data_IF_650282017638
#
_entry.id   IF_650282017638
#
_cell.length_a   1.000
_cell.length_b   1.000
_cell.length_c   1.000
_cell.angle_alpha   90.00
_cell.angle_beta   90.00
_cell.angle_gamma   90.00
#
_symmetry.space_group_name_H-M   'P 1'
#
loop_
_entity.id
_entity.type
_entity.pdbx_description
1 polymer ?
#
# COMPACT_ATOMS: atom_id res chain seq x y z
N UNK A 1 -9.93 15.29 -20.30
CA UNK A 1 -9.56 14.11 -18.92
C UNK A 1 -8.60 14.30 -18.56
N UNK A 2 -7.28 13.74 -19.41
CA UNK A 2 -5.88 13.77 -19.08
C UNK A 2 -5.47 15.19 -18.48
N UNK A 3 -5.46 16.14 -19.17
CA UNK A 3 -5.02 17.65 -18.69
C UNK A 3 -5.51 17.98 -16.92
N UNK A 4 -6.18 17.09 -17.09
CA UNK A 4 -7.29 17.50 -14.88
C UNK A 4 -5.95 16.83 -14.26
N UNK A 5 -5.71 15.82 -14.35
CA UNK A 5 -4.36 15.12 -13.84
C UNK A 5 -3.17 15.74 -13.05
N UNK A 6 -2.76 16.13 -14.52
CA UNK A 6 -1.28 17.28 -14.22
C UNK A 6 -1.42 18.42 -13.25
N UNK A 7 -2.75 18.90 -13.78
CA UNK A 7 -2.68 20.32 -12.90
C UNK A 7 -3.01 20.11 -11.43
N UNK A 8 -3.86 18.70 -11.18
CA UNK A 8 -4.20 18.18 -9.41
C UNK A 8 -2.54 17.69 -9.08
N UNK A 9 -2.37 17.32 -10.03
CA UNK A 9 -0.85 17.05 -8.93
C UNK A 9 0.08 18.08 -8.69
N UNK A 10 -0.08 18.99 -9.43
CA UNK A 10 0.76 20.35 -9.43
C UNK A 10 0.37 20.78 -8.37
N UNK A 11 -1.24 21.27 -8.75
CA UNK A 11 -1.84 21.65 -6.96
C UNK A 11 -1.66 20.77 -5.78
N UNK A 12 -1.36 19.33 -5.80
CA UNK A 12 -0.55 18.50 -4.35
C UNK A 12 0.83 18.58 -4.31
N UNK A 13 1.64 19.40 -5.05
CA UNK A 13 2.76 19.52 -5.11
C UNK A 13 2.82 21.00 -4.50
N UNK A 14 2.37 21.70 -4.68
CA UNK A 14 2.10 23.56 -4.19
C UNK A 14 1.69 23.59 -2.78
N UNK A 15 0.67 22.45 -2.43
CA UNK A 15 0.31 22.35 -1.06
C UNK A 15 1.26 21.33 0.02
N UNK A 16 2.10 20.50 -0.41
CA UNK A 16 2.68 20.06 -0.10
C UNK A 16 4.12 21.44 0.66
N UNK A 17 4.36 21.85 -0.71
CA UNK A 17 5.00 22.75 -0.19
C UNK A 17 4.91 24.46 0.58
N UNK A 18 3.67 24.35 0.56
CA UNK A 18 3.34 25.17 1.75
C UNK A 18 3.49 24.68 3.23
N UNK A 19 3.67 23.08 3.35
CA UNK A 19 3.45 22.87 4.86
C UNK A 19 4.42 22.70 4.92
N UNK A 20 5.49 22.93 4.29
CA UNK A 20 6.75 21.72 4.44
C UNK A 20 6.71 20.57 4.23
N UNK A 21 5.78 19.70 3.38
CA UNK A 21 5.92 18.51 3.62
C UNK A 21 6.55 18.06 2.11
N UNK A 22 7.36 16.85 1.92
CA UNK A 22 7.86 16.54 0.55
C UNK A 22 7.42 16.26 -0.12
N UNK A 23 8.00 16.78 -1.56
CA UNK A 23 6.63 16.50 -2.44
C UNK A 23 6.61 14.51 -2.89
N UNK A 24 5.61 14.15 -3.12
CA UNK A 24 5.43 12.70 -3.36
C UNK A 24 6.56 12.42 -4.82
N UNK A 25 6.89 11.15 -4.41
CA UNK A 25 7.79 10.66 -5.33
C UNK A 25 6.75 9.21 -5.85
N UNK A 26 5.88 8.69 -5.50
CA UNK A 26 4.58 7.60 -6.04
C UNK A 26 3.43 8.55 -6.45
N UNK A 27 3.00 7.50 -7.20
CA UNK A 27 1.39 7.77 -7.72
C UNK A 27 0.71 6.94 -8.21
N UNK A 28 -0.80 6.97 -7.57
CA UNK A 28 -1.41 6.01 -8.14
C UNK A 28 -1.94 6.25 -8.82
N UNK A 29 -2.52 5.78 -9.54
CA UNK A 29 -3.53 6.13 -10.75
C UNK A 29 -5.30 5.40 -10.44
N UNK A 30 -5.84 7.10 -10.62
CA UNK A 30 -7.43 7.19 -9.99
C UNK A 30 -8.20 6.17 -10.65
N UNK A 31 -8.77 5.35 -9.81
CA UNK A 31 -9.96 4.26 -10.55
C UNK A 31 -9.19 2.96 -10.65
N UNK A 32 -8.05 2.83 -9.86
CA UNK A 32 -7.34 1.69 -10.89
C UNK A 32 -6.84 1.39 -12.29
N UNK A 33 -7.48 2.25 -13.18
CA UNK A 33 -6.96 2.48 -14.63
C UNK A 33 -5.50 3.41 -14.62
N UNK A 34 -5.23 2.76 -15.66
CA UNK A 34 -3.61 3.76 -16.07
C UNK A 34 -4.00 4.38 -17.62
N UNK A 35 -3.06 5.61 -17.60
CA UNK A 35 -2.42 5.90 -19.26
C UNK A 35 -1.30 6.18 -19.37
N UNK A 36 -0.93 5.25 -20.69
CA UNK A 36 0.77 4.83 -20.98
C UNK A 36 0.95 6.99 -21.78
N UNK A 37 -0.05 7.97 -22.00
CA UNK A 37 0.27 9.16 -22.09
C UNK A 37 0.72 9.74 -21.05
N UNK A 38 0.33 9.28 -19.92
CA UNK A 38 0.67 10.07 -18.34
C UNK A 38 2.25 9.94 -17.72
N UNK A 39 2.67 8.91 -18.85
CA UNK A 39 3.98 8.83 -18.79
C UNK A 39 5.37 9.52 -18.54
N UNK A 40 5.31 10.75 -19.65
CA UNK A 40 6.41 11.39 -19.88
C UNK A 40 5.63 12.63 -18.67
N UNK A 41 5.26 12.85 -18.70
CA UNK A 41 5.22 14.24 -17.29
C UNK A 41 4.77 13.75 -16.12
N UNK A 42 4.03 12.56 -16.04
CA UNK A 42 5.25 11.91 -14.22
C UNK A 42 5.96 12.14 -14.35
N UNK A 43 7.21 11.69 -15.34
CA UNK A 43 8.39 11.88 -14.60
C UNK A 43 8.91 12.86 -14.64
N UNK A 44 8.85 14.24 -15.47
CA UNK A 44 8.80 15.39 -15.47
C UNK A 44 8.57 16.09 -14.36
N UNK A 45 7.23 15.85 -13.50
CA UNK A 45 6.87 15.97 -12.62
C UNK A 45 7.34 15.16 -10.72
N UNK A 46 8.68 14.52 -11.40
CA UNK A 46 9.93 13.90 -10.30
C UNK A 46 9.14 12.33 -9.78
N UNK A 47 7.94 11.87 -10.63
CA UNK A 47 7.58 10.77 -9.80
C UNK A 47 8.42 9.60 -10.26
N UNK A 48 8.66 8.35 -9.83
CA UNK A 48 9.92 7.81 -9.84
C UNK A 48 8.77 6.12 -9.61
N UNK A 49 7.78 6.02 -9.09
CA UNK A 49 7.06 5.08 -9.15
C UNK A 49 5.68 5.55 -9.16
N UNK A 50 4.53 4.39 -10.09
CA UNK A 50 3.18 4.45 -10.45
C UNK A 50 2.45 3.29 -10.29
N UNK A 51 1.36 3.26 -9.22
CA UNK A 51 0.53 1.70 -9.34
C UNK A 51 -0.66 1.88 -9.81
N UNK A 52 -0.76 1.04 -10.77
CA UNK A 52 -2.18 0.93 -11.84
C UNK A 52 -2.84 -0.47 -10.95
N UNK A 53 -4.26 -0.69 -11.56
CA UNK A 53 -5.01 -1.72 -10.97
C UNK A 53 -4.70 -3.19 -11.94
N UNK A 54 -5.19 -4.19 -11.68
CA UNK A 54 -4.91 -5.40 -12.47
C UNK A 54 -5.05 -5.67 -13.55
N UNK A 55 -5.41 -4.50 -14.73
CA UNK A 55 -5.48 -4.45 -15.76
C UNK A 55 -4.57 -3.87 -16.47
N UNK A 56 -4.06 -4.59 -17.90
CA UNK A 56 -5.03 -5.66 -18.97
C UNK A 56 -4.67 -6.94 -18.74
N UNK A 57 -4.24 -7.26 -17.77
CA UNK A 57 -3.77 -8.53 -16.98
C UNK A 57 -5.22 -9.39 -16.95
N UNK A 58 -5.84 -8.86 -15.72
CA UNK A 58 -7.13 -9.35 -15.25
C UNK A 58 -8.24 -7.95 -15.41
N UNK A 59 -9.59 -8.46 -15.22
CA UNK A 59 -10.84 -7.44 -15.24
C UNK A 59 -10.71 -7.48 -14.05
N UNK A 60 -11.10 -6.15 -13.53
CA UNK A 60 -11.04 -5.52 -11.71
C UNK A 60 -12.56 -6.03 -11.25
N UNK A 61 -13.04 -7.12 -11.50
CA UNK A 61 -14.11 -7.53 -11.08
C UNK A 61 -13.83 -8.54 -9.57
N UNK A 62 -12.89 -9.73 -9.42
CA UNK A 62 -12.91 -10.02 -8.26
C UNK A 62 -11.45 -9.25 -7.51
N UNK A 63 -10.55 -8.31 -7.51
CA UNK A 63 -9.69 -7.62 -7.41
C UNK A 63 -8.43 -8.30 -7.62
N UNK A 64 -8.10 -9.22 -8.74
CA UNK A 64 -7.16 -10.07 -9.40
C UNK A 64 -6.19 -9.00 -9.79
N UNK A 65 -5.21 -9.38 -9.52
CA UNK A 65 -3.18 -8.59 -9.90
C UNK A 65 -2.93 -9.99 -10.49
N UNK A 66 -1.57 -8.96 -11.01
CA UNK A 66 -0.20 -9.95 -10.95
C UNK A 66 0.69 -9.47 -10.00
N UNK A 67 1.97 -9.76 -9.68
CA UNK A 67 2.89 -9.31 -9.11
C UNK A 67 3.55 -8.65 -10.02
N UNK A 68 4.61 -7.90 -9.35
CA UNK A 68 5.71 -6.74 -10.14
C UNK A 68 6.78 -7.79 -10.53
N UNK A 69 7.35 -7.60 -11.74
CA UNK A 69 8.50 -8.43 -12.28
C UNK A 69 9.37 -7.42 -12.15
N UNK A 70 10.73 -7.05 -11.39
CA UNK A 70 11.73 -6.06 -11.71
C UNK A 70 12.32 -6.81 -12.77
N UNK A 71 12.53 -5.20 -13.36
CA UNK A 71 12.81 -5.23 -14.83
C UNK A 71 12.58 -5.40 -16.06
N UNK A 72 11.72 -6.25 -15.27
CA UNK A 72 10.26 -6.57 -16.84
C UNK A 72 9.57 -5.13 -16.76
N UNK A 73 8.70 -4.64 -16.02
CA UNK A 73 7.59 -4.06 -15.49
C UNK A 73 8.23 -2.17 -15.59
N UNK A 74 7.65 -1.44 -16.47
CA UNK A 74 8.08 -0.27 -16.18
C UNK A 74 7.54 0.46 -14.83
N UNK A 75 8.38 0.82 -14.42
CA UNK A 75 8.40 1.99 -13.15
C UNK A 75 7.26 2.61 -12.59
N UNK A 76 6.77 3.10 -14.20
CA UNK A 76 5.60 4.14 -14.02
C UNK A 76 3.88 2.72 -14.17
N UNK A 77 4.33 2.15 -14.05
CA UNK A 77 2.94 1.14 -14.26
C UNK A 77 3.08 -0.12 -13.71
N UNK A 78 3.00 0.25 -12.24
CA UNK A 78 3.22 -1.40 -11.52
C UNK A 78 1.82 -1.90 -11.06
N UNK A 79 1.82 -3.11 -11.66
CA UNK A 79 0.48 -3.62 -11.19
C UNK A 79 0.39 -3.64 -9.93
N UNK A 80 -0.80 -3.34 -9.20
CA UNK A 80 -1.99 -4.37 -8.34
C UNK A 80 -1.92 -5.56 -8.82
N UNK A 81 -1.43 -6.25 -7.59
CA UNK A 81 -0.96 -8.19 -7.23
C UNK A 81 -2.09 -8.39 -6.61
N UNK A 82 -3.25 -7.64 -6.09
CA UNK A 82 -4.53 -7.46 -5.33
C UNK A 82 -4.91 -6.60 -4.58
N UNK A 83 -6.36 -6.32 -4.81
CA UNK A 83 -7.07 -5.62 -4.13
C UNK A 83 -8.16 -6.36 -3.31
N UNK A 84 -7.82 -6.24 -2.04
CA UNK A 84 -8.50 -7.04 -1.17
C UNK A 84 -9.72 -6.42 -0.73
N UNK A 85 -10.73 -7.11 -1.12
CA UNK A 85 -12.26 -7.11 -1.00
C UNK A 85 -12.99 -7.56 -0.20
N UNK A 86 -14.20 -7.43 0.66
CA UNK A 86 -14.70 -7.84 1.96
C UNK A 86 -15.02 -9.50 1.93
N UNK A 87 -14.86 -9.95 1.09
CA UNK A 87 -14.70 -11.12 0.78
C UNK A 87 -13.81 -11.70 -0.10
N UNK A 88 -12.79 -11.06 0.01
CA UNK A 88 -11.61 -11.91 -0.41
C UNK A 88 -10.89 -13.34 0.53
N UNK A 89 -10.45 -14.04 -0.07
CA UNK A 89 -9.93 -15.36 0.31
C UNK A 89 -8.92 -15.93 -0.40
N UNK A 90 -8.27 -15.29 -1.50
CA UNK A 90 -7.43 -15.31 -2.24
C UNK A 90 -5.93 -16.09 -2.10
N UNK A 91 -6.28 -17.73 -1.95
CA UNK A 91 -4.70 -18.28 -1.38
C UNK A 91 -3.53 -17.81 -1.89
N UNK A 92 -4.08 -17.45 -3.34
CA UNK A 92 -2.50 -17.09 -4.47
C UNK A 92 -2.38 -15.80 -4.31
N UNK A 93 -2.61 -15.05 -3.26
CA UNK A 93 -2.36 -13.31 -2.84
C UNK A 93 -1.56 -13.44 -1.77
N UNK A 94 -0.17 -13.76 -1.69
CA UNK A 94 0.49 -13.69 -0.91
C UNK A 94 0.44 -12.42 0.16
N UNK A 95 -0.25 -11.35 -0.05
CA UNK A 95 -0.20 -9.84 0.06
C UNK A 95 -0.31 -9.86 1.52
N UNK A 96 0.46 -9.84 2.77
CA UNK A 96 1.23 -9.15 4.25
C UNK A 96 0.03 -8.20 4.37
N UNK A 97 -1.27 -8.01 4.64
CA UNK A 97 -1.62 -6.89 5.37
C UNK A 97 -1.53 -6.62 6.57
N UNK A 98 -0.39 -5.62 6.60
CA UNK A 98 -0.20 -5.05 7.89
C UNK A 98 -0.79 -3.76 7.46
N UNK A 99 -2.04 -3.58 8.24
CA UNK A 99 -2.93 -2.80 8.30
C UNK A 99 -3.40 -2.43 9.83
N UNK A 100 -1.87 -1.27 10.61
CA UNK A 100 -1.74 -1.50 12.29
C UNK A 100 -3.26 -0.40 12.21
N UNK A 101 -4.27 -1.01 12.87
CA UNK A 101 -5.21 0.13 13.53
C UNK A 101 -4.57 1.01 14.33
N UNK A 102 -5.02 2.07 13.86
CA UNK A 102 -4.10 3.33 14.63
C UNK A 102 -5.18 3.88 15.47
N UNK A 103 -4.88 4.56 16.53
CA UNK A 103 -6.06 5.28 17.04
C UNK A 103 -6.41 6.65 16.59
N UNK A 104 -7.64 7.31 16.09
CA UNK A 104 -8.02 8.61 15.72
C UNK A 104 -6.75 9.76 16.31
N UNK A 105 -6.22 10.54 15.68
CA UNK A 105 -5.27 11.21 16.11
C UNK A 105 -5.66 12.94 16.21
N UNK A 106 -5.24 13.51 16.94
CA UNK A 106 -5.69 14.79 16.92
C UNK A 106 -4.65 15.73 15.88
N UNK A 107 -5.15 16.59 15.17
CA UNK A 107 -4.24 17.56 14.37
C UNK A 107 -2.73 18.01 14.95
N UNK A 108 -1.90 17.54 14.50
CA UNK A 108 -0.45 17.53 15.06
C UNK A 108 -0.18 16.73 15.84
N UNK A 109 -1.27 15.53 16.30
CA UNK A 109 -0.41 14.67 17.01
C UNK A 109 0.46 13.21 16.24
N UNK A 110 1.14 12.73 16.89
CA UNK A 110 2.40 11.42 16.35
C UNK A 110 2.10 10.64 16.54
N UNK A 111 1.73 9.05 16.28
CA UNK A 111 1.91 8.05 17.01
C UNK A 111 2.95 6.83 16.24
N UNK A 112 3.32 5.96 17.13
CA UNK A 112 4.29 5.29 16.80
C UNK A 112 4.15 3.79 17.03
N UNK A 113 4.21 2.41 16.08
CA UNK A 113 4.03 1.55 16.24
C UNK A 113 5.24 0.51 16.10
N UNK A 114 5.38 -0.22 16.93
CA UNK A 114 6.61 -1.47 16.74
C UNK A 114 6.47 -2.54 16.59
N UNK A 115 6.44 -3.09 15.34
CA UNK A 115 5.89 -4.65 14.93
C UNK A 115 7.42 -5.61 14.66
N UNK A 116 6.97 -6.28 14.07
CA UNK A 116 7.97 -7.50 14.29
C UNK A 116 7.72 -8.47 12.98
N UNK A 117 8.56 -8.76 11.89
CA UNK A 117 8.65 -9.67 11.30
C UNK A 117 9.52 -11.06 11.10
N UNK A 118 8.48 -11.88 10.96
CA UNK A 118 9.09 -13.10 11.12
C UNK A 118 8.79 -14.31 9.95
N UNK A 119 9.66 -15.28 9.22
CA UNK A 119 9.67 -15.80 8.46
C UNK A 119 9.58 -17.80 9.57
N UNK A 120 8.46 -18.41 8.84
CA UNK A 120 8.49 -19.36 9.48
C UNK A 120 8.38 -20.48 8.39
N UNK A 121 8.54 -21.99 8.61
CA UNK A 121 8.84 -22.87 7.64
C UNK A 121 8.60 -23.81 8.13
N UNK A 122 7.26 -24.70 7.69
CA UNK A 122 6.83 -25.80 8.40
C UNK A 122 4.86 -26.29 8.11
N UNK A 123 4.49 -27.00 8.61
CA UNK A 123 3.18 -27.71 8.90
C UNK A 123 2.14 -27.15 10.10
N UNK A 124 2.83 -26.42 11.43
CA UNK A 124 1.95 -25.87 12.36
C UNK A 124 2.01 -24.49 12.39
N UNK A 125 1.37 -23.76 11.31
CA UNK A 125 1.75 -22.36 11.41
C UNK A 125 0.78 -21.93 12.89
N UNK A 126 -0.20 -22.47 13.62
CA UNK A 126 -1.02 -21.97 14.50
C UNK A 126 -0.14 -22.45 15.99
N UNK A 127 0.70 -23.85 16.25
CA UNK A 127 1.76 -24.10 17.53
C UNK A 127 2.44 -22.63 17.06
N UNK A 128 3.04 -22.76 15.75
CA UNK A 128 3.73 -21.12 15.91
C UNK A 128 3.45 -19.73 15.81
N UNK A 129 2.24 -19.40 15.65
CA UNK A 129 1.39 -17.98 16.26
C UNK A 129 1.08 -18.32 17.58
N UNK A 130 0.98 -19.26 18.03
CA UNK A 130 0.63 -19.74 19.59
C UNK A 130 1.82 -19.65 20.33
N UNK A 131 3.13 -19.82 19.86
CA UNK A 131 4.68 -19.65 20.24
C UNK A 131 5.03 -18.08 20.32
N UNK A 132 4.57 -17.15 19.25
CA UNK A 132 4.69 -15.75 18.90
C UNK A 132 4.11 -15.42 19.67
N UNK A 133 2.52 -15.60 20.32
CA UNK A 133 1.81 -14.50 21.02
C UNK A 133 2.60 -14.45 22.35
N UNK A 134 2.92 -15.94 22.77
CA UNK A 134 3.99 -15.81 24.26
C UNK A 134 5.04 -15.17 24.24
N UNK A 135 5.67 -14.64 23.38
CA UNK A 135 6.76 -14.05 23.54
C UNK A 135 6.46 -12.68 23.22
N UNK A 136 5.49 -12.08 22.97
CA UNK A 136 5.01 -10.67 23.26
C UNK A 136 5.99 -9.75 22.77
N UNK A 137 5.97 -10.64 21.47
CA UNK A 137 6.29 -9.55 20.22
C UNK A 137 5.96 -8.61 19.54
N UNK A 138 4.89 -7.98 19.66
CA UNK A 138 4.06 -6.62 19.65
C UNK A 138 4.56 -6.10 21.09
N UNK A 139 4.78 -4.97 21.48
CA UNK A 139 5.35 -3.94 22.43
C UNK A 139 4.34 -2.86 22.03
N UNK A 140 2.42 -1.99 22.22
CA UNK A 140 2.65 -1.07 22.09
C UNK A 140 2.80 -0.17 23.48
N UNK A 141 3.21 0.95 22.93
CA UNK A 141 3.27 2.03 23.93
C UNK A 141 2.35 3.54 23.04
N UNK A 142 1.54 3.61 24.15
CA UNK A 142 0.23 4.98 23.85
C UNK A 142 -0.84 4.46 24.66
N UNK A 143 -1.64 5.21 24.08
CA UNK A 143 -2.89 5.50 25.57
C UNK A 143 -4.00 4.70 24.76
N UNK A 144 -4.22 4.04 23.52
CA UNK A 144 -4.49 2.99 23.58
C UNK A 144 -4.63 1.44 23.84
N UNK A 145 -5.74 0.48 23.66
CA UNK A 145 -5.23 -1.14 23.66
C UNK A 145 -5.10 -1.49 22.22
N UNK A 146 -4.03 -2.56 22.19
CA UNK A 146 -3.69 -2.88 20.67
C UNK A 146 -4.90 -4.31 20.63
N UNK A 147 -5.48 -3.02 19.31
CA UNK A 147 -6.34 -4.40 18.60
C UNK A 147 -6.15 -5.30 17.38
N UNK A 148 -5.55 -6.28 17.81
CA UNK A 148 -4.24 -7.03 16.97
C UNK A 148 -4.03 -8.37 17.67
N UNK A 149 -5.17 -8.97 17.70
CA UNK A 149 -5.60 -10.48 18.12
C UNK A 149 -6.66 -10.87 17.37
N UNK A 150 -6.86 -11.45 16.06
CA UNK A 150 -7.68 -12.25 14.77
C UNK A 150 -7.42 -11.63 13.91
N UNK A 151 -6.57 -13.09 12.93
CA UNK A 151 -7.34 -13.61 12.20
C UNK A 151 -6.43 -15.36 12.57
#
# INVERSE_FOLDING_TARGET
MEADYKEQLQAINDRCEEFGIPKPTSFAFPENKFSAEMIPWLKDMGIQFACRGGTPEFDYDEGRGVAVEPGSDHPLLLPTAADARPDWGDIHCPCLHSDPQFDDLEPGENQTIQGWLSFYEGRDVYGEMGRLRKQQVLTHVGKGVPIGTTY
#
